data_IF_180677131223
#
_entry.id   IF_180677131223
#
_cell.length_a   1.000
_cell.length_b   1.000
_cell.length_c   1.000
_cell.angle_alpha   90.00
_cell.angle_beta   90.00
_cell.angle_gamma   90.00
#
_symmetry.space_group_name_H-M   'P 1'
#
loop_
_entity.id
_entity.type
_entity.pdbx_description
1 polymer ?
#
# COMPACT_ATOMS: atom_id res chain seq x y z
N UNK A 1 -21.04 57.57 57.77
CA UNK A 1 -22.46 57.16 56.26
C UNK A 1 -21.70 55.78 55.63
N UNK A 2 -22.23 54.84 55.66
CA UNK A 2 -23.08 53.76 56.23
C UNK A 2 -23.42 52.45 55.44
N UNK A 3 -22.72 51.96 56.42
CA UNK A 3 -22.62 50.39 56.54
C UNK A 3 -23.08 49.29 55.23
N UNK A 4 -22.55 48.71 54.66
CA UNK A 4 -23.21 47.18 54.09
C UNK A 4 -23.04 46.05 54.91
N UNK A 5 -23.70 45.29 55.03
CA UNK A 5 -23.56 43.52 55.78
C UNK A 5 -25.09 43.25 55.29
N UNK A 6 -24.78 41.78 55.53
CA UNK A 6 -25.72 40.46 55.18
C UNK A 6 -26.69 40.39 54.27
N UNK A 7 -26.98 39.15 53.98
CA UNK A 7 -26.98 37.92 53.46
C UNK A 7 -27.31 37.11 52.66
N UNK A 8 -26.91 35.93 51.94
CA UNK A 8 -27.72 34.76 51.00
C UNK A 8 -28.99 34.42 51.49
N UNK A 9 -29.29 33.22 51.22
CA UNK A 9 -29.04 31.86 50.22
C UNK A 9 -29.27 31.24 49.11
N UNK A 10 -28.85 30.42 48.32
CA UNK A 10 -29.00 29.16 47.86
C UNK A 10 -29.86 29.42 46.51
N UNK A 11 -29.62 28.59 45.56
CA UNK A 11 -29.57 26.92 45.26
C UNK A 11 -28.60 26.45 44.23
N UNK A 12 -28.09 25.73 43.82
CA UNK A 12 -27.90 24.81 42.60
C UNK A 12 -28.01 24.79 41.51
N UNK A 13 -26.98 24.90 40.56
CA UNK A 13 -27.49 24.06 39.19
C UNK A 13 -25.74 23.27 39.18
N UNK A 14 -25.82 21.75 39.14
CA UNK A 14 -25.07 20.95 38.96
C UNK A 14 -25.46 20.97 37.57
N UNK A 15 -24.28 21.17 36.55
CA UNK A 15 -24.34 20.40 35.08
C UNK A 15 -24.20 18.99 35.16
N UNK A 16 -25.13 18.23 35.06
CA UNK A 16 -24.54 16.90 34.85
C UNK A 16 -24.23 16.74 32.97
N UNK A 17 -23.54 15.92 33.12
CA UNK A 17 -22.75 15.79 31.48
C UNK A 17 -23.55 14.53 30.92
N UNK A 18 -24.93 14.75 30.30
CA UNK A 18 -25.46 13.90 29.52
C UNK A 18 -24.40 13.02 29.03
N UNK A 19 -24.55 11.65 29.75
CA UNK A 19 -24.28 10.35 28.94
C UNK A 19 -24.99 9.76 27.86
N UNK A 20 -24.47 10.24 26.82
CA UNK A 20 -25.24 9.66 25.80
C UNK A 20 -25.44 8.23 26.04
N UNK A 21 -26.66 7.52 25.84
CA UNK A 21 -27.44 6.41 26.20
C UNK A 21 -28.22 6.65 24.52
N UNK A 22 -27.78 6.38 23.51
CA UNK A 22 -28.39 5.45 22.63
C UNK A 22 -29.44 4.77 23.04
N UNK A 23 -30.58 4.71 22.92
CA UNK A 23 -31.50 3.58 22.87
C UNK A 23 -31.97 3.02 21.82
N UNK A 24 -32.15 1.93 21.87
CA UNK A 24 -32.14 0.75 21.29
C UNK A 24 -33.48 1.13 20.75
N UNK A 25 -34.20 2.24 20.08
CA UNK A 25 -35.60 2.09 19.43
C UNK A 25 -35.56 1.71 18.23
N UNK A 26 -36.28 0.07 18.16
CA UNK A 26 -36.91 0.06 16.86
C UNK A 26 -36.83 -0.84 16.07
N UNK A 27 -35.26 -0.72 15.97
CA UNK A 27 -34.61 -1.80 14.64
C UNK A 27 -34.38 -3.43 15.41
N UNK A 28 -35.64 -4.06 14.60
CA UNK A 28 -35.53 -5.32 14.34
C UNK A 28 -34.19 -6.01 14.93
N UNK A 29 -33.90 -5.93 15.94
CA UNK A 29 -32.32 -7.29 16.20
C UNK A 29 -32.33 -8.87 15.58
N UNK A 30 -31.44 -8.69 15.09
CA UNK A 30 -31.82 -10.65 14.59
C UNK A 30 -29.99 -11.08 15.34
N UNK A 31 -31.08 -12.10 15.88
CA UNK A 31 -30.00 -13.82 16.89
C UNK A 31 -29.70 -14.08 15.87
N UNK A 32 -28.15 -14.16 16.05
CA UNK A 32 -27.07 -15.39 15.20
C UNK A 32 -27.39 -17.02 15.10
N UNK A 33 -27.32 -17.35 14.15
CA UNK A 33 -28.17 -18.45 13.60
C UNK A 33 -26.95 -19.69 14.60
N UNK A 34 -25.92 -19.32 14.85
CA UNK A 34 -24.56 -20.26 15.73
C UNK A 34 -24.22 -19.58 16.82
N UNK A 35 -24.12 -18.31 16.92
CA UNK A 35 -23.45 -17.82 18.40
C UNK A 35 -24.34 -16.97 19.08
N UNK A 36 -25.60 -16.92 18.84
CA UNK A 36 -26.75 -17.48 20.00
C UNK A 36 -26.81 -18.21 20.58
N UNK A 37 -25.51 -18.44 21.90
CA UNK A 37 -25.34 -19.34 22.21
C UNK A 37 -26.59 -19.07 24.02
N UNK A 38 -28.04 -20.09 24.15
CA UNK A 38 -28.21 -19.66 25.36
C UNK A 38 -27.61 -19.61 26.85
N UNK A 39 -26.80 -20.48 26.77
CA UNK A 39 -25.16 -20.77 27.89
C UNK A 39 -24.77 -19.53 28.10
N UNK A 40 -24.58 -18.71 26.96
CA UNK A 40 -23.62 -17.68 27.02
C UNK A 40 -24.17 -16.91 28.29
N UNK A 41 -22.97 -16.03 28.82
CA UNK A 41 -23.16 -14.85 29.58
C UNK A 41 -22.85 -13.28 28.91
N UNK A 42 -22.68 -13.44 27.92
CA UNK A 42 -21.72 -12.11 27.43
C UNK A 42 -23.75 -12.21 26.01
N UNK A 43 -23.86 -11.08 26.04
CA UNK A 43 -24.69 -10.49 25.18
C UNK A 43 -24.08 -9.06 24.08
N UNK A 44 -23.69 -9.41 22.43
CA UNK A 44 -23.00 -8.37 22.02
C UNK A 44 -23.97 -8.06 20.38
N UNK A 45 -23.88 -6.86 20.41
CA UNK A 45 -24.48 -6.40 19.73
C UNK A 45 -23.95 -5.64 18.18
N UNK A 46 -23.84 -6.77 17.33
CA UNK A 46 -22.92 -5.81 15.88
C UNK A 46 -23.76 -5.40 14.80
N UNK A 47 -23.96 -4.06 14.79
CA UNK A 47 -24.90 -3.62 13.67
C UNK A 47 -26.26 -4.07 13.71
N UNK A 48 -26.88 -5.05 13.51
CA UNK A 48 -28.02 -5.53 13.16
C UNK A 48 -27.80 -6.88 13.94
N UNK A 49 -26.90 -7.66 14.17
CA UNK A 49 -26.96 -9.14 14.62
C UNK A 49 -26.71 -8.95 16.23
N UNK A 50 -27.32 -9.99 16.81
CA UNK A 50 -27.02 -10.01 18.30
C UNK A 50 -26.72 -11.40 18.29
N UNK A 51 -25.36 -11.45 19.02
CA UNK A 51 -24.29 -12.84 19.69
C UNK A 51 -24.68 -12.87 21.46
N UNK A 52 -24.53 -13.84 21.53
CA UNK A 52 -24.77 -14.95 22.67
C UNK A 52 -23.29 -15.63 22.77
N UNK A 53 -22.60 -15.33 23.54
CA UNK A 53 -21.22 -15.79 23.78
C UNK A 53 -20.50 -15.82 25.11
N UNK A 54 -19.88 -16.98 25.79
CA UNK A 54 -19.32 -16.83 26.69
C UNK A 54 -17.87 -15.95 27.01
N UNK A 55 -17.91 -14.96 28.69
CA UNK A 55 -17.13 -14.05 28.39
C UNK A 55 -15.60 -14.52 28.50
N UNK A 56 -15.69 -15.56 29.09
CA UNK A 56 -14.31 -16.02 29.22
C UNK A 56 -13.42 -16.45 27.72
N UNK A 57 -13.72 -16.87 26.51
CA UNK A 57 -14.12 -17.27 25.25
C UNK A 57 -13.04 -15.26 24.60
N UNK A 58 -14.36 -14.23 24.87
CA UNK A 58 -13.35 -13.31 24.33
C UNK A 58 -12.57 -12.58 25.66
N UNK A 59 -12.35 -12.88 26.93
CA UNK A 59 -11.25 -12.81 27.72
C UNK A 59 -9.77 -13.09 27.43
N UNK A 60 -9.59 -14.43 26.31
CA UNK A 60 -8.65 -14.77 26.04
C UNK A 60 -7.34 -13.77 25.71
N UNK A 61 -6.21 -14.26 25.99
CA UNK A 61 -5.29 -13.84 24.98
C UNK A 61 -4.95 -12.43 25.00
N UNK A 62 -5.18 -12.11 26.15
CA UNK A 62 -5.24 -10.58 26.72
C UNK A 62 -6.04 -9.72 26.03
N UNK A 63 -7.31 -10.11 25.25
CA UNK A 63 -7.93 -9.00 24.50
C UNK A 63 -8.68 -7.29 25.25
N UNK A 64 -8.75 -6.64 24.76
CA UNK A 64 -9.63 -5.17 25.24
C UNK A 64 -10.90 -5.71 26.00
N UNK A 65 -11.54 -7.13 25.65
CA UNK A 65 -12.15 -7.53 26.96
C UNK A 65 -12.16 -8.17 27.83
N UNK A 66 -11.15 -8.25 27.99
CA UNK A 66 -11.04 -9.01 29.25
C UNK A 66 -10.51 -7.59 30.16
N UNK A 67 -9.78 -6.29 29.70
CA UNK A 67 -9.96 -5.39 30.54
C UNK A 67 -11.71 -5.05 30.91
N UNK A 68 -12.70 -4.88 29.57
CA UNK A 68 -13.49 -4.47 29.92
C UNK A 68 -14.38 -5.18 31.07
N UNK A 69 -14.23 -6.45 31.10
CA UNK A 69 -15.15 -7.42 32.49
C UNK A 69 -14.15 -6.98 33.85
N UNK A 70 -13.23 -6.65 34.05
CA UNK A 70 -12.65 -6.69 34.65
C UNK A 70 -13.11 -5.35 35.68
N UNK A 71 -13.66 -4.38 35.05
CA UNK A 71 -14.47 -3.65 35.37
C UNK A 71 -15.00 -3.52 36.58
N UNK A 72 -15.09 -3.27 37.65
CA UNK A 72 -16.28 -3.49 38.82
C UNK A 72 -17.44 -2.59 37.99
N UNK A 73 -18.87 -3.44 38.26
CA UNK A 73 -19.93 -3.42 37.95
C UNK A 73 -20.30 -1.88 38.80
N UNK A 74 -20.53 -1.04 38.25
CA UNK A 74 -21.01 0.45 38.69
C UNK A 74 -22.20 0.60 39.35
N UNK A 75 -23.14 1.76 39.64
CA UNK A 75 -24.30 1.57 39.67
C UNK A 75 -25.47 1.31 38.61
N UNK A 76 -24.89 1.22 37.27
CA UNK A 76 -25.53 0.94 35.96
C UNK A 76 -25.75 -0.68 35.83
N UNK A 77 -26.65 -1.51 35.33
CA UNK A 77 -26.56 -3.03 34.68
C UNK A 77 -25.12 -2.92 34.01
N UNK A 78 -24.54 -4.14 34.41
CA UNK A 78 -23.70 -4.65 33.71
C UNK A 78 -23.70 -4.54 31.79
N UNK A 79 -22.74 -4.25 31.54
CA UNK A 79 -22.96 -3.80 29.76
C UNK A 79 -22.77 -5.61 29.35
N UNK A 80 -23.97 -5.88 28.25
CA UNK A 80 -23.75 -7.09 27.82
C UNK A 80 -24.41 -8.39 28.46
N UNK A 81 -25.22 -7.83 29.63
CA UNK A 81 -26.16 -9.01 30.52
C UNK A 81 -27.23 -9.33 29.63
N UNK A 82 -27.66 -8.76 28.83
CA UNK A 82 -28.76 -9.42 28.00
C UNK A 82 -29.12 -8.61 26.93
N UNK A 83 -30.25 -9.18 26.12
CA UNK A 83 -30.20 -8.42 24.86
C UNK A 83 -30.88 -6.70 24.82
N UNK A 84 -31.22 -6.34 26.00
CA UNK A 84 -31.38 -5.01 26.58
C UNK A 84 -29.99 -4.08 26.73
N UNK A 85 -29.36 -4.86 26.95
CA UNK A 85 -28.17 -4.11 27.02
C UNK A 85 -26.66 -5.01 26.82
N UNK A 86 -26.92 -5.08 25.56
CA UNK A 86 -25.86 -6.08 25.13
C UNK A 86 -24.50 -4.52 24.99
N UNK A 87 -23.51 -5.57 24.90
CA UNK A 87 -22.23 -4.84 24.22
C UNK A 87 -21.83 -4.44 22.79
N UNK A 88 -22.34 -3.22 22.32
CA UNK A 88 -22.25 -2.46 20.70
C UNK A 88 -20.89 -2.13 20.53
N UNK A 89 -20.73 -3.58 19.36
CA UNK A 89 -19.76 -3.25 18.43
C UNK A 89 -19.98 -2.79 16.80
N UNK A 90 -19.35 -1.55 16.27
CA UNK A 90 -19.41 -1.07 15.24
C UNK A 90 -18.33 -1.69 14.08
N UNK A 91 -18.74 -3.47 14.01
CA UNK A 91 -18.32 -4.00 13.13
C UNK A 91 -18.64 -4.49 11.98
N UNK A 92 -18.45 -5.31 11.32
CA UNK A 92 -18.83 -6.48 10.32
C UNK A 92 -19.65 -7.57 10.97
N UNK A 93 -20.84 -7.99 11.29
CA UNK A 93 -21.51 -9.57 11.92
C UNK A 93 -20.14 -10.69 11.10
N UNK A 94 -20.08 -10.56 9.81
CA UNK A 94 -19.16 -11.58 9.41
C UNK A 94 -18.11 -11.98 9.96
N UNK A 95 -17.03 -10.62 10.19
CA UNK A 95 -16.32 -10.74 10.71
C UNK A 95 -16.35 -11.34 12.33
N UNK A 96 -17.04 -10.57 12.87
CA UNK A 96 -17.50 -11.20 14.01
C UNK A 96 -17.67 -12.70 14.48
N UNK A 97 -18.67 -13.10 13.19
CA UNK A 97 -18.71 -14.51 13.34
C UNK A 97 -17.65 -15.59 13.26
N UNK A 98 -16.80 -14.76 11.92
CA UNK A 98 -15.42 -15.10 11.74
C UNK A 98 -14.32 -15.61 13.15
N UNK A 99 -14.50 -13.94 13.73
CA UNK A 99 -13.59 -14.15 14.93
C UNK A 99 -14.10 -15.04 16.28
N UNK A 100 -15.29 -15.48 16.69
CA UNK A 100 -16.48 -16.48 17.14
C UNK A 100 -15.68 -17.83 16.51
N UNK A 101 -16.21 -17.94 15.22
CA UNK A 101 -15.67 -19.51 14.97
C UNK A 101 -14.13 -19.63 15.26
N UNK A 102 -12.79 -19.20 14.89
CA UNK A 102 -11.48 -18.69 15.94
C UNK A 102 -11.77 -18.89 16.68
N UNK A 103 -12.51 -18.50 17.74
CA UNK A 103 -12.12 -18.63 19.40
C UNK A 103 -12.74 -19.73 19.78
N UNK A 104 -13.51 -20.52 19.43
CA UNK A 104 -14.43 -21.58 19.59
C UNK A 104 -13.75 -22.70 18.86
N UNK A 105 -12.79 -22.66 17.76
CA UNK A 105 -12.58 -23.37 17.16
C UNK A 105 -11.69 -24.94 17.70
N UNK A 106 -11.76 -26.30 17.35
CA UNK A 106 -10.58 -26.89 18.22
C UNK A 106 -9.52 -26.87 17.32
N UNK A 107 -7.76 -27.08 18.01
CA UNK A 107 -6.93 -27.11 17.26
C UNK A 107 -6.83 -27.58 16.06
N UNK A 108 -7.74 -28.85 15.50
CA UNK A 108 -7.13 -29.76 14.56
C UNK A 108 -8.01 -29.27 13.79
N UNK A 109 -9.23 -27.93 13.89
CA UNK A 109 -9.93 -27.14 12.51
C UNK A 109 -8.75 -25.83 12.31
N UNK A 110 -8.06 -25.98 13.44
CA UNK A 110 -7.09 -24.01 13.21
C UNK A 110 -5.52 -24.77 12.56
N UNK A 111 -5.20 -26.18 12.66
CA UNK A 111 -3.70 -26.27 12.38
C UNK A 111 -3.03 -26.53 11.00
N UNK A 112 -4.32 -26.47 9.98
CA UNK A 112 -4.22 -26.51 8.47
C UNK A 112 -5.22 -25.96 8.07
N UNK A 113 -5.07 -24.29 7.80
CA UNK A 113 -6.51 -23.41 7.54
C UNK A 113 -6.28 -23.77 5.75
N UNK A 114 -6.96 -24.46 5.47
CA UNK A 114 -7.59 -24.54 4.52
C UNK A 114 -8.13 -23.76 3.33
N UNK A 115 -7.76 -22.21 2.97
CA UNK A 115 -7.83 -20.82 2.36
C UNK A 115 -7.70 -21.60 0.65
N UNK A 116 -8.77 -22.11 0.64
CA UNK A 116 -8.95 -22.73 -0.71
C UNK A 116 -9.73 -21.69 -1.54
N UNK A 117 -10.75 -21.53 -1.11
CA UNK A 117 -11.52 -20.49 -1.83
C UNK A 117 -11.74 -18.89 -1.32
N UNK A 118 -12.24 -17.65 -2.05
CA UNK A 118 -12.64 -17.02 -1.68
C UNK A 118 -13.26 -16.46 -0.08
N UNK A 119 -14.17 -17.17 -0.18
CA UNK A 119 -14.88 -17.15 0.98
C UNK A 119 -13.75 -17.51 2.60
N UNK A 120 -12.84 -18.38 1.83
CA UNK A 120 -12.33 -18.92 3.25
C UNK A 120 -11.02 -17.90 3.49
N UNK A 121 -10.37 -16.75 2.28
CA UNK A 121 -10.02 -15.75 2.44
C UNK A 121 -10.52 -14.80 3.37
N UNK A 122 -11.71 -14.44 2.55
CA UNK A 122 -12.63 -13.34 3.43
C UNK A 122 -13.00 -13.69 5.07
N UNK A 123 -13.06 -14.83 5.46
CA UNK A 123 -13.35 -15.12 6.48
C UNK A 123 -11.99 -14.95 7.62
N UNK A 124 -10.69 -15.34 6.88
CA UNK A 124 -9.13 -14.74 7.70
C UNK A 124 -8.79 -13.50 7.33
N UNK A 125 -9.22 -12.56 6.25
CA UNK A 125 -9.60 -11.29 6.43
C UNK A 125 -10.38 -10.45 7.60
N UNK A 126 -11.66 -10.76 8.26
CA UNK A 126 -12.05 -10.65 9.24
C UNK A 126 -11.74 -10.83 10.82
N UNK A 127 -10.81 -12.24 10.68
CA UNK A 127 -10.16 -12.45 11.39
C UNK A 127 -8.95 -11.81 12.08
N UNK A 128 -8.57 -11.35 11.02
CA UNK A 128 -7.12 -10.45 11.05
C UNK A 128 -7.75 -9.22 11.81
N UNK A 129 -8.40 -8.97 10.86
CA UNK A 129 -9.24 -7.33 11.38
C UNK A 129 -9.30 -7.04 12.84
N UNK A 130 -10.57 -7.51 12.85
CA UNK A 130 -10.78 -7.70 14.43
C UNK A 130 -9.45 -8.30 15.41
N UNK A 131 -8.84 -9.58 15.34
CA UNK A 131 -7.75 -10.11 16.23
C UNK A 131 -6.41 -8.27 16.21
N UNK A 132 -7.06 -7.58 15.56
CA UNK A 132 -5.65 -6.49 15.48
C UNK A 132 -6.35 -5.50 16.44
N UNK A 133 -7.51 -5.42 15.91
CA UNK A 133 -8.63 -4.29 16.56
C UNK A 133 -8.65 -4.31 18.23
N UNK A 134 -9.08 -5.47 18.42
CA UNK A 134 -9.16 -6.09 20.40
C UNK A 134 -8.10 -6.77 20.54
N UNK A 135 -6.93 -6.53 19.88
CA UNK A 135 -5.65 -7.50 20.59
C UNK A 135 -5.43 -8.69 21.17
N UNK A 136 -6.14 -9.49 19.98
CA UNK A 136 -5.89 -10.91 20.40
C UNK A 136 -4.79 -11.40 19.56
N UNK A 137 -3.46 -11.01 19.97
CA UNK A 137 -2.71 -11.42 19.27
C UNK A 137 -1.94 -12.34 18.76
N UNK A 138 -1.97 -13.81 19.73
CA UNK A 138 -2.18 -14.96 19.16
C UNK A 138 -2.95 -15.07 17.73
N UNK A 139 -4.17 -14.83 17.61
CA UNK A 139 -5.20 -15.09 16.96
C UNK A 139 -4.50 -14.05 15.48
N UNK A 140 -4.16 -12.99 15.58
CA UNK A 140 -3.97 -12.42 15.00
C UNK A 140 -2.55 -12.45 13.95
N UNK A 141 -1.29 -13.37 15.13
CA UNK A 141 -0.49 -13.72 14.63
C UNK A 141 -0.64 -14.93 13.31
N UNK A 142 -1.51 -16.08 13.83
CA UNK A 142 -2.01 -17.00 13.31
C UNK A 142 -2.78 -16.61 11.98
N UNK A 143 -3.74 -15.86 11.95
CA UNK A 143 -4.42 -15.24 10.61
C UNK A 143 -3.55 -14.56 9.79
N UNK A 144 -2.77 -13.96 10.09
CA UNK A 144 -1.77 -13.36 9.19
C UNK A 144 -0.87 -14.35 8.68
N UNK A 145 -0.31 -15.02 9.92
CA UNK A 145 0.64 -15.85 8.90
C UNK A 145 -0.25 -17.01 7.91
N UNK A 146 -1.18 -17.21 8.03
CA UNK A 146 -2.13 -17.95 7.41
C UNK A 146 -1.63 -17.11 5.88
N UNK A 147 -2.62 -16.11 6.01
CA UNK A 147 -3.11 -14.93 4.51
C UNK A 147 -1.69 -14.84 4.19
N UNK A 148 -0.47 -14.68 4.51
CA UNK A 148 0.65 -14.76 4.28
C UNK A 148 1.24 -15.83 3.33
N UNK A 149 1.05 -16.91 3.22
CA UNK A 149 1.38 -17.90 3.01
C UNK A 149 0.67 -18.23 1.76
N UNK A 150 -0.68 -17.90 1.98
CA UNK A 150 -1.44 -18.10 0.77
C UNK A 150 -1.16 -16.95 -0.14
N UNK A 151 -0.27 -16.37 0.07
CA UNK A 151 -0.12 -14.91 -0.84
C UNK A 151 1.63 -14.76 -1.37
N UNK A 152 1.93 -15.86 -0.76
CA UNK A 152 3.58 -16.54 -1.44
C UNK A 152 3.62 -16.70 -3.02
N UNK A 153 5.14 -17.27 -2.90
CA UNK A 153 5.12 -17.87 -4.37
C UNK A 153 4.67 -18.36 -5.49
N UNK A 154 3.90 -19.58 -5.03
CA UNK A 154 2.97 -20.55 -5.72
C UNK A 154 1.49 -19.78 -5.80
N UNK A 155 1.27 -18.82 -5.02
CA UNK A 155 0.06 -18.03 -4.79
C UNK A 155 -0.19 -16.36 -5.44
N UNK A 156 1.06 -15.86 -5.95
CA UNK A 156 0.75 -14.73 -7.22
C UNK A 156 -0.26 -14.85 -8.13
N UNK A 157 -0.59 -16.22 -8.08
CA UNK A 157 -1.61 -16.61 -9.59
C UNK A 157 -2.69 -16.22 -8.49
N UNK A 158 -3.33 -16.31 -7.09
CA UNK A 158 -4.38 -15.87 -6.66
C UNK A 158 -4.75 -14.09 -6.37
N UNK A 159 -3.51 -13.91 -5.98
CA UNK A 159 -3.69 -12.77 -5.94
C UNK A 159 -4.39 -11.79 -7.33
N UNK A 160 -3.54 -12.32 -8.76
CA UNK A 160 -3.19 -12.04 -10.10
C UNK A 160 -5.05 -12.19 -10.54
N UNK A 161 -5.52 -13.29 -10.15
CA UNK A 161 -7.16 -14.17 -10.62
C UNK A 161 -7.91 -13.56 -9.76
N UNK A 162 -7.95 -13.14 -8.35
CA UNK A 162 -9.15 -12.93 -7.25
C UNK A 162 -9.65 -11.60 -7.95
N UNK A 163 -11.07 -11.87 -7.32
CA UNK A 163 -12.04 -10.16 -7.61
C UNK A 163 -11.33 -9.14 -6.70
N UNK A 164 -11.54 -7.79 -7.49
CA UNK A 164 -11.40 -6.65 -7.19
C UNK A 164 -11.10 -6.29 -5.24
N UNK A 165 -12.44 -6.57 -5.47
CA UNK A 165 -12.99 -6.33 -3.73
C UNK A 165 -12.09 -6.93 -2.72
N UNK A 166 -12.01 -8.58 -3.23
CA UNK A 166 -10.95 -9.13 -2.20
C UNK A 166 -9.54 -8.74 -2.40
N UNK A 167 -8.82 -8.00 -3.60
CA UNK A 167 -7.51 -7.78 -3.77
C UNK A 167 -7.66 -6.44 -2.65
N UNK A 168 -8.57 -5.74 -2.59
CA UNK A 168 -7.97 -4.17 -1.80
C UNK A 168 -8.52 -4.78 -0.81
N UNK A 169 -9.45 -5.55 0.45
CA UNK A 169 -9.24 -5.98 1.15
C UNK A 169 -8.18 -6.77 1.89
N UNK A 170 -7.77 -7.91 0.78
CA UNK A 170 -5.83 -8.56 1.25
C UNK A 170 -5.17 -7.70 1.53
N UNK A 171 -5.06 -6.33 0.29
CA UNK A 171 -4.26 -5.02 0.45
C UNK A 171 -4.46 -4.17 1.78
N UNK A 172 -5.91 -3.86 1.89
CA UNK A 172 -6.11 -2.99 3.56
C UNK A 172 -5.31 -4.01 4.97
N UNK A 173 -5.91 -5.01 4.85
CA UNK A 173 -5.22 -5.93 5.78
C UNK A 173 -3.87 -6.47 5.78
N UNK A 174 -3.00 -6.55 4.88
CA UNK A 174 -2.09 -6.62 4.68
C UNK A 174 -1.19 -5.00 5.32
N UNK A 175 -1.16 -4.12 5.40
CA UNK A 175 -1.17 -2.84 5.52
C UNK A 175 -1.58 -2.56 7.32
N UNK A 176 -2.64 -2.74 7.81
CA UNK A 176 -3.43 -2.51 8.67
C UNK A 176 -2.55 -3.60 9.74
N UNK A 177 -2.21 -5.04 9.66
CA UNK A 177 -1.49 -6.05 9.99
C UNK A 177 0.20 -5.52 10.52
N UNK A 178 0.93 -4.57 9.31
CA UNK A 178 1.81 -4.49 9.15
C UNK A 178 2.87 -5.05 8.60
N UNK A 179 2.12 -5.86 7.87
CA UNK A 179 2.92 -7.41 6.94
C UNK A 179 3.16 -6.38 5.68
N UNK A 180 4.66 -6.11 6.08
CA UNK A 180 5.66 -5.19 5.14
C UNK A 180 5.75 -6.12 3.93
N UNK A 181 6.09 -7.07 3.74
CA UNK A 181 6.78 -8.15 3.00
C UNK A 181 6.15 -8.78 2.34
N UNK A 182 4.68 -8.78 2.52
CA UNK A 182 3.34 -8.91 1.97
C UNK A 182 2.83 -7.79 0.99
N UNK A 183 3.09 -6.67 1.84
CA UNK A 183 2.80 -5.51 1.32
C UNK A 183 3.12 -5.58 -0.18
N UNK A 184 4.33 -5.07 -0.11
CA UNK A 184 5.27 -4.95 -0.87
C UNK A 184 5.21 -6.52 -2.46
N UNK A 185 4.72 -7.29 -2.47
CA UNK A 185 4.29 -8.42 -2.92
C UNK A 185 3.65 -7.40 -4.00
N UNK A 186 1.57 -7.46 -2.83
CA UNK A 186 0.80 -7.08 -3.41
C UNK A 186 0.85 -5.86 -4.17
N UNK A 187 1.75 -5.00 -3.74
CA UNK A 187 2.31 -3.67 -4.26
C UNK A 187 2.60 -3.81 -5.76
N UNK A 188 3.62 -4.71 -6.02
CA UNK A 188 4.10 -5.41 -7.49
C UNK A 188 2.83 -6.13 -8.08
N UNK A 189 2.12 -6.54 -7.41
CA UNK A 189 0.47 -7.53 -8.40
C UNK A 189 -0.47 -6.14 -8.10
N UNK A 190 -0.45 -5.35 -7.73
CA UNK A 190 -1.09 -4.12 -8.13
C UNK A 190 -0.82 -3.43 -9.27
N UNK A 191 0.93 -3.26 -9.04
CA UNK A 191 1.31 -2.62 -10.64
C UNK A 191 0.59 -3.64 -11.83
N UNK A 192 0.90 -4.84 -11.85
CA UNK A 192 1.07 -5.65 -12.92
C UNK A 192 -1.00 -5.97 -13.16
N UNK A 193 -2.00 -5.59 -12.31
CA UNK A 193 -3.23 -5.52 -12.64
C UNK A 193 -3.83 -4.63 -13.28
N UNK A 194 -2.81 -3.49 -13.26
CA UNK A 194 -2.90 -2.23 -13.84
C UNK A 194 -2.50 -2.43 -15.29
N UNK A 195 -1.75 -2.63 -15.58
CA UNK A 195 -1.21 -3.17 -16.68
C UNK A 195 -2.08 -4.14 -17.84
N UNK A 196 -2.15 -5.58 -17.20
CA UNK A 196 -3.27 -6.07 -17.97
C UNK A 196 -4.79 -5.00 -18.27
N UNK A 197 -4.68 -4.06 -17.48
CA UNK A 197 -6.26 -3.31 -17.48
C UNK A 197 -7.75 -4.51 -16.45
N UNK A 198 -6.87 -5.38 -15.94
CA UNK A 198 -7.68 -5.78 -14.88
C UNK A 198 -8.46 -4.37 -13.56
N UNK A 199 -7.11 -4.00 -13.12
CA UNK A 199 -7.75 -2.96 -11.86
C UNK A 199 -7.04 -1.59 -12.58
N UNK A 200 -8.24 -0.18 -12.92
CA UNK A 200 -8.18 0.85 -13.83
C UNK A 200 -7.01 1.63 -13.16
N UNK A 201 -6.13 2.52 -13.42
CA UNK A 201 -4.81 3.47 -12.73
C UNK A 201 -5.66 4.38 -11.27
N UNK A 202 -6.85 4.66 -11.71
CA UNK A 202 -7.50 5.67 -10.76
C UNK A 202 -7.76 4.93 -9.06
N UNK A 203 -8.14 3.81 -9.44
CA UNK A 203 -8.35 2.59 -8.43
C UNK A 203 -7.38 2.50 -7.58
N UNK A 204 -6.17 1.88 -8.45
CA UNK A 204 -4.77 1.80 -7.74
C UNK A 204 -4.44 2.76 -7.40
N UNK A 205 -4.23 4.00 -7.87
CA UNK A 205 -3.99 5.18 -7.44
C UNK A 205 -4.31 5.64 -5.88
N UNK A 206 -6.08 5.37 -5.75
CA UNK A 206 -6.44 5.49 -4.66
C UNK A 206 -6.30 5.04 -3.52
N UNK A 207 -6.00 3.25 -4.21
CA UNK A 207 -5.27 2.49 -2.73
C UNK A 207 -3.73 2.87 -2.65
N UNK A 208 -3.12 3.32 -3.00
CA UNK A 208 -1.75 4.01 -2.84
C UNK A 208 -1.77 5.33 -1.65
N UNK A 209 -3.15 5.77 -2.42
CA UNK A 209 -3.27 7.13 -1.86
C UNK A 209 -3.82 7.15 0.14
N UNK A 210 -4.41 6.11 0.01
CA UNK A 210 -5.46 5.76 0.98
C UNK A 210 -4.33 5.51 2.17
N UNK A 211 -3.32 4.60 1.55
CA UNK A 211 -2.59 3.18 2.79
C UNK A 211 -0.68 4.95 2.80
N UNK A 212 -0.89 5.51 2.06
CA UNK A 212 0.21 6.49 2.05
C UNK A 212 1.64 6.07 1.09
N UNK A 213 1.34 5.08 0.04
CA UNK A 213 2.23 4.58 0.08
C UNK A 213 3.02 5.22 -1.27
N UNK A 214 3.84 6.17 -1.20
CA UNK A 214 4.45 6.68 -2.38
C UNK A 214 5.32 6.15 -3.28
N UNK A 215 6.02 5.03 -2.96
CA UNK A 215 6.88 4.14 -3.96
C UNK A 215 5.60 3.48 -4.94
N UNK A 216 4.19 2.81 -4.64
CA UNK A 216 3.34 2.66 -4.93
C UNK A 216 3.01 3.54 -6.07
N UNK A 217 2.39 4.80 -5.55
CA UNK A 217 1.82 5.70 -6.41
C UNK A 217 3.00 6.31 -7.55
N UNK A 218 4.36 6.63 -7.40
CA UNK A 218 5.43 6.96 -8.09
C UNK A 218 5.57 5.55 -9.43
N UNK A 219 5.63 4.45 -8.83
CA UNK A 219 5.32 3.71 -9.77
C UNK A 219 4.38 3.60 -11.05
N UNK A 220 2.94 3.86 -10.22
CA UNK A 220 1.92 3.43 -11.01
C UNK A 220 2.00 4.67 -12.11
N UNK A 221 1.98 5.93 -11.74
CA UNK A 221 1.84 7.30 -12.45
C UNK A 221 3.03 6.71 -13.67
N UNK A 222 4.50 6.63 -13.50
CA UNK A 222 5.53 6.20 -14.20
C UNK A 222 5.15 5.08 -15.25
N UNK A 223 4.38 3.96 -14.84
CA UNK A 223 3.49 3.29 -16.01
C UNK A 223 2.99 3.53 -16.65
N UNK A 224 1.73 4.24 -16.26
CA UNK A 224 0.76 5.00 -16.73
C UNK A 224 1.37 5.93 -17.71
N UNK A 225 2.40 7.16 -17.59
CA UNK A 225 2.91 7.75 -18.78
C UNK A 225 3.79 6.81 -19.59
N UNK A 226 4.05 5.41 -19.52
CA UNK A 226 4.97 4.97 -20.53
C UNK A 226 4.04 3.96 -21.08
N UNK A 227 2.46 3.60 -20.59
CA UNK A 227 1.63 3.44 -21.43
C UNK A 227 1.29 4.37 -22.37
N UNK A 228 1.12 5.37 -21.95
CA UNK A 228 0.43 6.57 -22.40
C UNK A 228 1.33 6.90 -24.20
N UNK A 229 2.67 6.92 -23.86
CA UNK A 229 4.01 6.54 -24.91
C UNK A 229 3.61 5.63 -26.11
N UNK A 230 3.41 4.51 -25.78
CA UNK A 230 3.16 3.11 -26.39
C UNK A 230 1.83 3.28 -26.93
N UNK A 231 0.80 3.32 -26.64
CA UNK A 231 0.00 3.89 -27.53
C UNK A 231 0.23 4.30 -29.07
N UNK A 232 -0.52 3.92 -29.77
CA UNK A 232 -0.56 4.17 -31.13
C UNK A 232 -1.65 5.28 -31.42
N UNK A 233 -1.10 6.42 -30.33
CA UNK A 233 -2.50 7.49 -30.44
C UNK A 233 -1.74 7.99 -32.03
N UNK A 234 -2.84 8.13 -32.19
CA UNK A 234 -3.35 8.96 -33.88
C UNK A 234 -4.13 11.08 -32.87
N UNK A 235 -3.16 11.67 -33.60
CA UNK A 235 -3.65 12.85 -33.33
C UNK A 235 -5.53 12.88 -34.01
N UNK A 236 -5.99 13.45 -33.03
CA UNK A 236 -7.68 13.24 -33.33
C UNK A 236 -7.59 14.01 -34.75
N UNK A 237 -8.99 13.61 -35.45
CA UNK A 237 -9.65 14.05 -36.77
C UNK A 237 -9.08 15.53 -37.10
N UNK A 238 -8.37 15.81 -37.81
CA UNK A 238 -8.57 17.39 -37.99
C UNK A 238 -7.98 18.27 -37.43
N UNK A 239 -6.59 17.49 -36.48
CA UNK A 239 -6.18 18.69 -35.60
C UNK A 239 -4.59 17.74 -35.59
N UNK A 240 -4.16 18.79 -34.78
CA UNK A 240 -2.51 18.42 -33.92
C UNK A 240 -2.65 17.95 -32.72
N UNK A 241 -3.68 18.10 -31.86
CA UNK A 241 -3.67 17.08 -30.69
C UNK A 241 -3.71 15.58 -30.56
N UNK A 242 -3.01 15.14 -29.85
CA UNK A 242 -2.71 13.62 -29.32
C UNK A 242 -3.73 13.65 -28.43
N UNK A 243 -4.76 12.78 -27.88
CA UNK A 243 -6.03 12.84 -26.72
C UNK A 243 -5.63 10.78 -26.26
N UNK A 244 -4.86 10.79 -24.91
CA UNK A 244 -4.81 9.74 -24.17
C UNK A 244 -6.16 10.03 -23.27
N UNK A 245 -7.02 8.89 -23.73
CA UNK A 245 -8.14 8.81 -22.38
C UNK A 245 -7.48 8.49 -20.97
N UNK A 246 -7.90 9.60 -20.08
CA UNK A 246 -7.43 9.64 -18.58
C UNK A 246 -8.71 9.71 -17.75
N UNK A 247 -9.85 9.84 -18.28
CA UNK A 247 -11.06 9.49 -17.77
C UNK A 247 -11.43 8.91 -15.97
N UNK A 248 -10.38 7.95 -16.02
CA UNK A 248 -10.84 7.33 -14.49
C UNK A 248 -9.33 8.22 -13.15
N UNK A 249 -9.12 9.38 -13.70
CA UNK A 249 -8.09 9.77 -13.10
C UNK A 249 -8.48 11.20 -12.74
N UNK A 250 -8.72 11.55 -11.13
CA UNK A 250 -9.16 12.49 -10.58
C UNK A 250 -8.48 14.36 -11.38
N UNK A 251 -8.53 15.14 -11.05
CA UNK A 251 -7.98 16.53 -11.53
C UNK A 251 -6.57 16.52 -10.43
N UNK A 252 -6.23 16.00 -9.22
CA UNK A 252 -5.24 15.85 -8.50
C UNK A 252 -4.16 15.40 -9.13
N UNK A 253 -4.71 14.22 -9.31
CA UNK A 253 -3.66 12.95 -10.10
C UNK A 253 -3.72 13.07 -11.66
N UNK A 254 -4.60 13.38 -12.10
CA UNK A 254 -3.81 13.88 -13.63
C UNK A 254 -2.76 15.45 -13.51
N UNK A 255 -3.27 16.44 -12.44
CA UNK A 255 -2.25 17.23 -12.59
C UNK A 255 -0.64 16.69 -11.84
N UNK A 256 -0.44 15.54 -10.95
CA UNK A 256 0.63 14.77 -10.66
C UNK A 256 1.41 14.11 -11.93
N UNK A 257 0.08 13.70 -12.75
CA UNK A 257 0.63 13.43 -14.00
C UNK A 257 1.77 13.64 -14.77
N UNK A 258 1.15 14.80 -15.07
CA UNK A 258 1.55 15.90 -15.81
C UNK A 258 2.94 16.78 -15.01
N UNK A 259 3.17 16.74 -14.15
CA UNK A 259 4.20 17.71 -12.90
C UNK A 259 5.33 16.00 -13.07
N UNK A 260 4.54 15.12 -13.04
CA UNK A 260 6.05 14.36 -13.56
C UNK A 260 6.28 13.93 -14.75
N UNK A 261 5.40 13.81 -15.87
CA UNK A 261 5.95 14.07 -16.94
C UNK A 261 7.30 15.32 -17.60
N UNK A 262 6.53 16.23 -17.01
CA UNK A 262 7.97 17.34 -17.11
C UNK A 262 8.76 17.51 -16.37
N UNK A 263 8.42 17.07 -14.94
CA UNK A 263 9.81 16.57 -13.92
C UNK A 263 10.57 15.44 -14.62
N UNK A 264 10.48 14.14 -14.97
CA UNK A 264 11.01 13.01 -16.09
C UNK A 264 11.78 14.00 -17.01
N UNK A 265 10.81 14.47 -17.82
CA UNK A 265 11.56 14.86 -18.66
C UNK A 265 12.24 15.74 -18.99
N UNK A 266 12.58 16.76 -17.75
CA UNK A 266 13.85 18.03 -17.28
C UNK A 266 14.73 16.94 -16.64
N UNK A 267 14.54 16.12 -16.16
CA UNK A 267 15.78 14.85 -15.69
C UNK A 267 16.29 14.25 -16.67
N UNK A 268 15.69 13.83 -17.85
CA UNK A 268 16.33 13.27 -19.13
C UNK A 268 17.50 14.16 -19.69
N UNK A 269 16.62 15.39 -19.77
CA UNK A 269 17.16 16.30 -20.66
C UNK A 269 18.58 16.92 -20.23
N UNK A 270 18.39 16.87 -18.34
CA UNK A 270 20.20 17.40 -17.46
C UNK A 270 20.70 16.04 -17.80
N UNK A 271 20.74 14.59 -17.88
CA UNK A 271 21.73 13.29 -18.36
C UNK A 271 21.79 13.69 -19.39
N UNK A 272 21.39 14.30 -20.74
CA UNK A 272 21.83 14.54 -22.36
C UNK A 272 22.99 15.83 -22.00
N UNK A 273 22.86 16.40 -21.25
CA UNK A 273 23.28 17.67 -21.63
C UNK A 273 24.41 17.89 -20.21
N UNK A 274 25.02 16.91 -19.51
CA UNK A 274 25.42 16.60 -18.45
C UNK A 274 27.23 16.78 -18.46
N UNK A 275 27.98 17.33 -17.71
CA UNK A 275 29.49 16.82 -18.89
C UNK A 275 29.44 15.31 -18.40
N UNK A 276 30.47 14.91 -19.44
CA UNK A 276 31.04 13.56 -19.56
C UNK A 276 31.28 13.17 -18.17
N UNK A 277 30.55 12.08 -17.66
CA UNK A 277 31.07 11.39 -16.29
C UNK A 277 33.15 11.41 -16.36
N UNK A 278 33.35 11.38 -15.12
CA UNK A 278 34.75 10.70 -15.42
C UNK A 278 34.48 9.25 -14.89
N UNK A 279 35.36 8.59 -15.59
CA UNK A 279 35.64 7.53 -16.15
C UNK A 279 36.35 6.60 -14.59
N UNK A 280 36.11 5.86 -13.98
CA UNK A 280 36.70 5.49 -13.14
C UNK A 280 37.89 4.24 -13.60
N UNK A 281 39.18 4.36 -12.97
CA UNK A 281 40.12 3.34 -13.20
C UNK A 281 40.22 2.55 -12.72
N UNK A 282 39.92 1.01 -12.91
CA UNK A 282 39.38 0.21 -12.35
C UNK A 282 40.88 -0.82 -12.15
N UNK A 283 40.67 -1.78 -11.26
CA UNK A 283 42.00 -2.95 -11.53
C UNK A 283 42.30 -3.77 -13.03
N UNK A 284 43.69 -3.64 -13.20
CA UNK A 284 43.91 -4.29 -14.75
C UNK A 284 43.94 -2.82 -15.51
N UNK A 285 44.06 -1.64 -15.34
CA UNK A 285 44.11 -0.42 -16.04
C UNK A 285 45.55 -0.10 -15.62
N UNK A 286 46.40 0.17 -16.07
CA UNK A 286 47.58 0.96 -15.85
C UNK A 286 47.14 2.13 -16.07
N UNK A 287 48.19 2.99 -15.24
CA UNK A 287 47.72 4.86 -15.15
C UNK A 287 47.87 5.49 -16.44
N UNK A 288 49.28 5.21 -17.28
CA UNK A 288 49.26 5.44 -18.67
C UNK A 288 48.40 5.28 -19.47
N UNK A 289 47.96 3.72 -19.68
CA UNK A 289 46.92 3.81 -20.28
C UNK A 289 45.78 3.75 -20.33
N UNK A 290 45.40 4.32 -19.06
CA UNK A 290 44.40 5.11 -18.62
C UNK A 290 44.09 6.28 -19.45
N UNK A 291 44.92 7.32 -18.92
CA UNK A 291 45.13 8.10 -19.16
C UNK A 291 45.37 8.62 -20.84
N UNK A 292 46.24 7.61 -21.61
CA UNK A 292 46.34 8.12 -22.63
C UNK A 292 45.06 7.38 -23.41
N UNK A 293 44.38 6.64 -23.51
CA UNK A 293 43.81 5.51 -24.36
C UNK A 293 41.90 5.95 -23.45
N UNK A 294 41.86 5.46 -22.26
CA UNK A 294 40.59 5.59 -21.57
C UNK A 294 40.14 6.72 -21.50
N UNK A 295 40.88 8.13 -20.72
CA UNK A 295 40.08 9.35 -20.55
C UNK A 295 40.28 9.86 -21.92
N UNK A 296 41.32 9.47 -22.96
CA UNK A 296 40.78 10.62 -24.29
C UNK A 296 39.43 10.02 -25.11
N UNK A 297 39.34 8.84 -24.90
CA UNK A 297 38.16 8.25 -25.86
C UNK A 297 36.89 8.22 -25.31
N UNK A 298 36.96 7.96 -24.08
CA UNK A 298 35.61 7.96 -23.18
C UNK A 298 34.72 9.02 -23.71
N UNK A 299 35.08 10.41 -23.73
CA UNK A 299 34.01 11.84 -23.90
C UNK A 299 33.62 11.20 -25.15
N UNK A 300 33.89 10.80 -26.49
CA UNK A 300 33.11 10.37 -27.75
C UNK A 300 32.30 9.67 -27.62
N UNK A 301 32.81 8.51 -26.66
CA UNK A 301 32.02 7.28 -26.50
C UNK A 301 30.78 7.43 -26.43
N UNK A 302 30.79 8.27 -24.94
CA UNK A 302 29.66 9.07 -24.02
C UNK A 302 28.72 9.44 -25.02
N UNK A 303 29.20 11.14 -25.85
CA UNK A 303 28.67 11.62 -26.55
C UNK A 303 27.79 10.88 -27.62
N UNK A 304 28.73 9.82 -28.28
CA UNK A 304 27.99 8.69 -29.33
C UNK A 304 26.84 8.18 -28.90
N UNK A 305 26.87 7.48 -27.68
CA UNK A 305 25.88 6.62 -26.97
C UNK A 305 24.77 7.31 -26.84
N UNK A 306 25.05 8.94 -26.01
CA UNK A 306 23.96 9.68 -25.66
C UNK A 306 22.98 10.40 -27.07
N UNK A 307 23.92 10.60 -28.15
CA UNK A 307 23.00 10.97 -29.78
C UNK A 307 22.69 9.43 -29.75
N UNK A 308 22.53 8.53 -29.98
CA UNK A 308 22.37 7.09 -30.48
C UNK A 308 20.86 6.97 -29.88
N UNK A 309 20.72 6.77 -28.87
CA UNK A 309 19.98 7.22 -28.15
C UNK A 309 18.45 8.38 -28.08
N UNK A 310 18.67 9.16 -27.94
CA UNK A 310 17.88 10.68 -28.65
C UNK A 310 17.50 10.60 -30.08
N UNK A 311 18.38 10.02 -31.07
CA UNK A 311 17.91 9.36 -32.18
C UNK A 311 16.93 8.67 -32.48
N UNK A 312 17.15 7.38 -31.58
CA UNK A 312 15.94 6.50 -31.36
C UNK A 312 14.62 6.70 -30.97
N UNK A 313 14.86 7.73 -31.13
CA UNK A 313 13.33 8.72 -30.33
C UNK A 313 12.52 7.77 -29.14
N UNK A 314 13.25 7.14 -28.10
CA UNK A 314 12.31 7.04 -26.94
C UNK A 314 12.36 8.46 -26.19
N UNK A 315 10.56 8.55 -25.83
CA UNK A 315 10.42 9.51 -25.28
C UNK A 315 10.92 10.12 -24.49
N UNK A 316 11.36 11.27 -23.80
CA UNK A 316 12.03 11.71 -23.21
C UNK A 316 11.42 11.46 -21.77
N UNK A 317 10.15 10.77 -21.56
CA UNK A 317 10.14 10.40 -20.06
C UNK A 317 10.28 8.77 -19.96
N UNK A 318 10.69 8.46 -20.83
CA UNK A 318 11.12 6.90 -20.80
C UNK A 318 12.46 6.71 -20.17
N UNK A 319 12.83 7.57 -18.95
CA UNK A 319 13.74 7.66 -18.60
C UNK A 319 14.47 6.58 -18.23
N UNK A 320 13.78 5.43 -17.77
CA UNK A 320 14.45 4.04 -17.27
C UNK A 320 15.41 3.37 -18.72
N UNK A 321 14.32 2.94 -19.68
CA UNK A 321 14.62 2.59 -20.89
C UNK A 321 15.36 3.40 -21.87
N UNK A 322 15.91 4.53 -21.37
CA UNK A 322 16.92 5.41 -22.08
C UNK A 322 18.38 5.09 -21.24
N UNK A 323 17.74 5.01 -20.42
CA UNK A 323 19.34 4.31 -19.36
C UNK A 323 19.58 3.01 -19.54
N UNK A 324 18.87 1.72 -19.80
CA UNK A 324 18.67 0.78 -20.33
C UNK A 324 19.73 0.80 -21.85
N UNK A 325 18.88 1.74 -22.74
CA UNK A 325 19.86 1.86 -24.10
C UNK A 325 20.97 2.77 -24.08
N UNK A 326 21.49 3.37 -22.96
CA UNK A 326 22.41 4.12 -23.08
C UNK A 326 23.52 2.45 -22.64
N UNK A 327 23.34 2.23 -21.57
CA UNK A 327 23.81 1.29 -21.08
C UNK A 327 24.35 0.10 -22.05
N UNK A 328 23.63 -0.30 -22.92
CA UNK A 328 23.85 -1.34 -23.84
C UNK A 328 24.66 -0.46 -25.29
N UNK A 329 24.64 0.92 -25.69
CA UNK A 329 25.40 1.25 -26.67
C UNK A 329 26.34 1.40 -26.33
N UNK A 330 27.01 1.53 -24.91
CA UNK A 330 28.46 1.73 -24.22
C UNK A 330 28.68 0.37 -24.26
N UNK A 331 28.13 -0.35 -24.28
CA UNK A 331 28.71 -2.29 -23.90
C UNK A 331 29.14 -2.57 -25.51
N UNK A 332 28.37 -1.90 -26.26
CA UNK A 332 28.30 -2.21 -27.95
C UNK A 332 29.08 -1.62 -28.09
N UNK A 333 30.08 -0.56 -28.12
CA UNK A 333 30.98 0.25 -28.24
C UNK A 333 32.26 -0.14 -28.41
N UNK A 334 32.21 -1.35 -26.90
CA UNK A 334 33.75 -2.05 -26.57
C UNK A 334 34.31 -2.73 -27.36
N UNK A 335 33.95 -3.46 -28.35
CA UNK A 335 34.57 -4.28 -29.36
C UNK A 335 35.10 -3.31 -30.64
N UNK A 336 34.68 -2.04 -30.86
CA UNK A 336 34.60 -1.09 -32.06
C UNK A 336 35.92 -0.29 -31.61
N UNK A 337 36.17 0.00 -30.64
CA UNK A 337 37.70 0.84 -30.15
C UNK A 337 38.47 0.40 -29.02
N UNK A 338 38.94 -0.13 -29.63
CA UNK A 338 40.23 -1.47 -29.22
C UNK A 338 41.09 -0.56 -28.38
N UNK A 339 40.97 0.73 -28.01
CA UNK A 339 41.65 1.48 -27.21
C UNK A 339 41.23 1.63 -26.00
N UNK A 340 40.12 1.38 -25.42
CA UNK A 340 39.48 1.82 -23.99
C UNK A 340 39.67 0.25 -23.28
N UNK A 341 39.92 -0.10 -21.98
CA UNK A 341 39.52 -0.70 -21.07
C UNK A 341 38.51 -1.35 -20.68
N UNK A 342 37.93 -2.57 -21.13
CA UNK A 342 36.94 -3.36 -20.74
C UNK A 342 36.03 -2.79 -19.10
N UNK A 343 37.26 -3.01 -18.86
CA UNK A 343 36.86 -2.99 -16.56
C UNK A 343 36.87 -1.52 -16.86
N UNK A 344 37.05 -0.74 -17.29
CA UNK A 344 36.91 0.50 -16.95
C UNK A 344 35.41 1.11 -17.58
N UNK A 345 35.45 0.79 -18.80
CA UNK A 345 33.74 0.33 -19.55
C UNK A 345 33.13 -0.30 -18.80
N UNK A 346 33.23 -1.23 -18.51
CA UNK A 346 32.29 -1.89 -17.40
C UNK A 346 32.25 -1.22 -16.24
N UNK A 347 32.96 -0.24 -15.51
CA UNK A 347 32.46 0.38 -14.79
C UNK A 347 31.49 1.58 -14.81
N UNK A 348 31.95 2.29 -15.87
CA UNK A 348 31.22 3.27 -16.37
C UNK A 348 29.68 2.75 -16.92
N UNK A 349 29.16 1.26 -17.44
CA UNK A 349 28.22 0.97 -17.01
C UNK A 349 27.07 0.81 -15.98
N UNK A 350 28.47 0.76 -14.59
CA UNK A 350 27.80 0.84 -13.15
C UNK A 350 27.46 2.17 -13.02
N UNK A 351 27.83 3.07 -13.87
CA UNK A 351 27.41 4.49 -13.46
C UNK A 351 26.03 5.07 -13.66
N UNK A 352 26.32 4.52 -14.92
CA UNK A 352 24.59 4.56 -15.83
C UNK A 352 23.40 3.21 -14.78
N UNK A 353 23.88 2.73 -14.36
CA UNK A 353 23.13 1.63 -13.13
C UNK A 353 22.73 2.05 -12.14
N UNK A 354 23.65 3.18 -12.04
CA UNK A 354 23.47 4.14 -10.41
C UNK A 354 22.52 4.92 -10.56
N UNK A 355 22.29 5.78 -12.14
CA UNK A 355 21.58 6.86 -12.31
C UNK A 355 20.34 6.10 -12.32
N UNK A 356 19.63 4.82 -13.23
CA UNK A 356 18.87 4.16 -12.71
C UNK A 356 18.31 3.59 -11.68
N UNK A 357 18.95 3.36 -10.68
CA UNK A 357 18.68 2.76 -9.21
C UNK A 357 18.36 4.11 -8.69
N UNK A 358 18.59 5.27 -8.17
CA UNK A 358 18.58 6.49 -8.05
C UNK A 358 17.22 7.11 -8.33
N UNK A 359 16.57 6.98 -9.89
CA UNK A 359 15.34 7.37 -10.04
C UNK A 359 14.38 6.65 -9.72
N UNK A 360 14.65 5.07 -9.78
CA UNK A 360 13.82 4.48 -9.30
C UNK A 360 13.26 4.54 -7.75
N UNK A 361 14.34 4.76 -7.22
CA UNK A 361 14.24 5.30 -5.75
C UNK A 361 13.61 6.56 -5.38
N UNK A 362 14.02 7.43 -6.32
CA UNK A 362 13.36 9.22 -6.31
C UNK A 362 11.99 9.00 -7.00
N UNK A 363 11.54 8.00 -7.51
CA UNK A 363 10.27 8.14 -8.55
C UNK A 363 9.03 8.72 -8.05
N UNK A 364 8.84 8.84 -6.75
CA UNK A 364 7.54 9.43 -6.24
C UNK A 364 7.84 11.06 -5.99
N UNK A 365 9.16 11.17 -5.96
CA UNK A 365 9.31 12.92 -5.86
C UNK A 365 8.95 13.53 -7.51
N UNK A 366 8.91 12.92 -8.40
CA UNK A 366 9.07 13.23 -9.76
C UNK A 366 7.92 13.69 -10.10
N UNK A 367 6.30 12.78 -8.89
CA UNK A 367 5.32 12.97 -9.26
C UNK A 367 4.18 13.24 -7.89
N UNK A 368 4.83 13.07 -6.78
CA UNK A 368 4.17 13.57 -5.50
C UNK A 368 4.77 15.06 -4.59
N UNK A 369 5.91 15.66 -5.72
CA UNK A 369 7.41 16.16 -4.51
C UNK A 369 8.11 15.60 -3.87
N UNK A 370 9.09 16.36 -3.30
CA UNK A 370 9.72 16.00 -1.80
C UNK A 370 9.04 16.00 -0.93
N UNK A 371 9.61 14.70 0.07
CA UNK A 371 9.10 14.26 1.22
C UNK A 371 9.27 15.83 2.11
N UNK A 372 8.36 16.64 2.72
CA UNK A 372 8.75 17.36 3.66
C UNK A 372 9.30 16.43 4.89
N UNK A 373 10.75 16.89 5.07
CA UNK A 373 11.45 16.17 6.31
C UNK A 373 11.52 16.50 7.30
#
# INVERSE_FOLDING_TARGET
MTTISTQGPTTHNDGDEEMNTIQLTGSSCIRDTTYYKEEGDCTIFVKTTLFKIHRFILARDGSTFEGMFALPPGNCPTQGSSDDNPVVLHDEPDDFRAMCWALYALPMDISTPQLSTESDVSKFLGISRLANKYHFASFEKWSTSALSQKCTAEATSFLLSCSRDMFVQIFDVAVLCRLSRLTATIANICIRRTKIGDLGIGQALLLGEKHGLRDLQGKLYYNHLLAMDAHDTKPIPNGTAYIYDNSTLNPTQMLRLYAGYWSLSQYWQNICNMPTPQLPMVNGCTNTFHSEYCDTEWPDMWEGAISSVHERRLFGVNVTGNLDLLKIDLALQQPRKQNASASCLAAAGEFVSALKRDLEKTLPEHFLGAENT
#
